data_IF_110130746380
#
_entry.id   IF_110130746380
#
_cell.length_a   1.000
_cell.length_b   1.000
_cell.length_c   1.000
_cell.angle_alpha   90.00
_cell.angle_beta   90.00
_cell.angle_gamma   90.00
#
_symmetry.space_group_name_H-M   'P 1'
#
loop_
_entity.id
_entity.type
_entity.pdbx_description
1 polymer ?
#
# COMPACT_ATOMS: atom_id res chain seq x y z
N UNK A 1 -3.45 16.85 8.10
CA UNK A 1 -4.58 15.63 7.97
C UNK A 1 -4.70 15.21 6.83
N UNK A 2 -5.09 16.04 5.56
CA UNK A 2 -4.74 15.96 4.39
C UNK A 2 -4.00 14.43 3.70
N UNK A 3 -2.55 14.35 4.62
CA UNK A 3 -1.17 14.06 4.04
C UNK A 3 -1.74 12.25 4.95
N UNK A 4 -2.41 12.54 6.12
CA UNK A 4 -2.48 11.27 6.57
C UNK A 4 -3.82 10.82 6.00
N UNK A 5 -4.66 10.96 5.46
CA UNK A 5 -5.96 10.72 4.67
C UNK A 5 -5.11 9.72 3.54
N UNK A 6 -4.40 11.01 2.77
CA UNK A 6 -3.90 9.88 1.63
C UNK A 6 -2.65 8.65 1.68
N UNK A 7 -2.11 8.73 2.71
CA UNK A 7 -1.00 7.79 3.25
C UNK A 7 -2.22 6.79 3.97
N UNK A 8 -3.45 6.82 4.37
CA UNK A 8 -4.08 6.14 5.13
C UNK A 8 -5.06 5.19 3.85
N UNK A 9 -5.52 6.29 3.35
CA UNK A 9 -6.24 5.30 1.69
C UNK A 9 -5.21 4.71 0.55
N UNK A 10 -4.18 4.83 1.07
CA UNK A 10 -2.84 4.35 0.00
C UNK A 10 -2.55 2.60 0.67
N UNK A 11 -2.35 3.03 1.93
CA UNK A 11 -2.26 1.57 3.13
C UNK A 11 -3.46 0.56 2.84
N UNK A 12 -4.74 1.29 3.09
CA UNK A 12 -5.52 0.24 2.95
C UNK A 12 -6.09 -0.42 1.40
N UNK A 13 -6.33 0.80 0.55
CA UNK A 13 -6.11 0.03 -1.25
C UNK A 13 -5.18 -1.31 -0.67
N UNK A 14 -4.00 -0.71 -0.56
CA UNK A 14 -3.00 -1.74 -1.33
C UNK A 14 -3.30 -3.19 -0.33
N UNK A 15 -3.86 -2.77 0.94
CA UNK A 15 -3.89 -3.98 1.32
C UNK A 15 -5.00 -4.48 1.40
N UNK A 16 -6.13 -4.23 0.57
CA UNK A 16 -7.32 -4.75 -0.03
C UNK A 16 -6.62 -5.07 -0.74
N UNK A 17 -6.31 -4.61 -2.02
CA UNK A 17 -5.45 -5.21 -3.19
C UNK A 17 -5.01 -6.51 -3.24
N UNK A 18 -3.92 -6.73 -2.31
CA UNK A 18 -3.41 -8.03 -1.58
C UNK A 18 -4.18 -8.82 -0.98
N UNK A 19 -5.49 -9.11 -0.57
CA UNK A 19 -6.38 -9.52 -0.20
C UNK A 19 -7.22 -10.37 -1.32
N UNK A 20 -7.27 -9.35 -2.06
CA UNK A 20 -7.59 -10.09 -3.61
C UNK A 20 -7.20 -11.19 -4.59
N UNK A 21 -5.77 -10.83 -4.27
CA UNK A 21 -4.71 -11.96 -4.79
C UNK A 21 -4.79 -13.27 -4.21
N UNK A 22 -5.11 -13.01 -3.01
CA UNK A 22 -5.00 -14.15 -1.92
C UNK A 22 -6.47 -15.08 -2.14
N UNK A 23 -7.53 -14.11 -2.24
CA UNK A 23 -8.95 -15.27 -2.27
C UNK A 23 -8.66 -15.45 -3.98
N UNK A 24 -7.82 -14.73 -4.94
CA UNK A 24 -8.64 -15.36 -6.36
C UNK A 24 -7.65 -16.61 -6.30
N UNK A 25 -6.42 -16.57 -5.59
CA UNK A 25 -5.39 -17.89 -5.26
C UNK A 25 -6.26 -19.13 -4.29
N UNK A 26 -6.80 -18.95 -3.47
CA UNK A 26 -7.82 -19.64 -2.90
C UNK A 26 -8.89 -20.45 -3.24
N UNK A 27 -9.48 -19.53 -4.50
CA UNK A 27 -10.58 -19.95 -5.67
C UNK A 27 -10.13 -21.76 -6.26
N UNK A 28 -11.08 -22.27 -6.50
CA UNK A 28 -10.53 -23.66 -7.08
C UNK A 28 -10.64 -23.27 -8.47
N UNK A 29 -9.30 -22.41 -8.53
CA UNK A 29 -9.11 -22.26 -10.11
C UNK A 29 -8.65 -23.26 -11.37
N UNK A 30 -7.99 -24.34 -10.70
CA UNK A 30 -7.69 -25.86 -11.14
C UNK A 30 -9.26 -26.04 -11.74
N UNK A 31 -10.14 -26.13 -10.62
CA UNK A 31 -11.03 -26.25 -11.84
C UNK A 31 -12.14 -25.66 -12.74
N UNK A 32 -11.59 -24.85 -13.04
CA UNK A 32 -12.02 -23.83 -13.90
C UNK A 32 -11.92 -24.24 -15.83
N UNK A 33 -12.70 -23.70 -16.62
CA UNK A 33 -11.95 -23.64 -17.82
C UNK A 33 -10.81 -23.06 -18.37
N UNK A 34 -10.52 -23.15 -19.24
CA UNK A 34 -8.85 -22.95 -19.52
C UNK A 34 -9.00 -21.19 -19.76
N UNK A 35 -9.79 -20.80 -20.20
CA UNK A 35 -9.80 -19.34 -20.48
C UNK A 35 -10.25 -18.79 -19.19
N UNK A 36 -10.86 -18.72 -17.88
CA UNK A 36 -10.96 -18.29 -17.15
C UNK A 36 -9.77 -18.64 -16.42
N UNK A 37 -9.39 -19.94 -16.08
CA UNK A 37 -7.93 -19.95 -15.72
C UNK A 37 -6.92 -18.86 -15.57
N UNK A 38 -7.12 -18.86 -17.41
CA UNK A 38 -5.68 -17.52 -17.43
C UNK A 38 -6.44 -16.46 -16.77
N UNK A 39 -7.63 -15.41 -17.09
CA UNK A 39 -7.97 -14.61 -16.08
C UNK A 39 -7.56 -14.26 -14.91
N UNK A 40 -7.77 -15.75 -13.98
CA UNK A 40 -7.78 -15.21 -12.54
C UNK A 40 -6.34 -15.59 -12.69
N UNK A 41 -5.47 -15.98 -13.14
CA UNK A 41 -3.85 -16.22 -13.35
C UNK A 41 -3.30 -14.43 -13.57
N UNK A 42 -3.94 -13.64 -14.92
CA UNK A 42 -3.54 -12.31 -14.64
C UNK A 42 -3.62 -11.65 -13.47
N UNK A 43 -5.12 -11.60 -12.96
CA UNK A 43 -5.45 -11.34 -11.86
C UNK A 43 -4.78 -11.34 -10.55
N UNK A 44 -4.47 -12.34 -9.82
CA UNK A 44 -3.50 -13.18 -9.39
C UNK A 44 -2.12 -12.27 -9.45
N UNK A 45 -1.44 -11.88 -10.87
CA UNK A 45 -0.16 -11.30 -10.99
C UNK A 45 0.10 -10.01 -10.70
N UNK A 46 -1.28 -9.30 -11.15
CA UNK A 46 -1.72 -7.84 -10.95
C UNK A 46 -1.81 -7.46 -9.59
N UNK A 47 -2.41 -8.53 -9.03
CA UNK A 47 -2.86 -8.25 -7.06
C UNK A 47 -1.68 -8.21 -6.77
N UNK A 48 -0.55 -9.13 -6.87
CA UNK A 48 1.03 -8.94 -6.04
C UNK A 48 1.72 -7.62 -6.51
N UNK A 49 1.26 -7.06 -7.52
CA UNK A 49 2.06 -5.78 -8.03
C UNK A 49 1.34 -4.64 -6.78
N UNK A 50 2.07 -4.49 -5.26
CA UNK A 50 1.60 -3.92 -4.55
C UNK A 50 1.35 -2.37 -4.91
N UNK A 51 0.01 -1.78 -4.95
CA UNK A 51 -0.35 -0.63 -5.55
C UNK A 51 -0.03 0.43 -4.67
N UNK A 52 1.16 0.74 -4.73
CA UNK A 52 1.91 1.57 -3.62
C UNK A 52 1.61 2.72 -4.15
N UNK A 53 0.83 3.66 -4.05
CA UNK A 53 0.28 4.97 -4.49
C UNK A 53 2.22 5.80 -4.07
N UNK A 54 2.41 6.12 -5.13
CA UNK A 54 3.98 6.79 -5.18
C UNK A 54 3.68 8.31 -5.33
N UNK A 55 3.87 9.19 -4.34
CA UNK A 55 3.43 10.88 -4.15
C UNK A 55 4.98 11.14 -5.56
N UNK A 56 4.66 11.51 -6.31
CA UNK A 56 5.97 12.25 -7.09
C UNK A 56 6.66 11.05 -8.00
N UNK A 57 6.69 10.00 -7.49
CA UNK A 57 7.79 8.68 -7.67
C UNK A 57 8.84 8.99 -6.94
N UNK A 58 8.93 9.23 -5.92
CA UNK A 58 9.94 9.41 -4.87
C UNK A 58 9.34 9.29 -3.54
N UNK A 59 8.10 9.28 -2.96
CA UNK A 59 7.97 8.17 -1.94
C UNK A 59 6.39 7.24 -2.00
N UNK A 60 6.78 6.72 -1.33
CA UNK A 60 5.50 5.78 -1.49
C UNK A 60 4.80 6.10 -0.32
N UNK A 61 3.18 6.16 -0.73
CA UNK A 61 2.38 6.76 0.32
C UNK A 61 2.08 5.41 1.15
N UNK A 62 2.80 5.48 2.11
CA UNK A 62 2.80 4.73 3.60
C UNK A 62 2.20 5.04 5.07
N UNK A 63 1.64 4.68 5.90
CA UNK A 63 1.24 5.46 6.87
C UNK A 63 3.02 5.20 7.66
N UNK A 64 3.50 4.02 7.49
CA UNK A 64 5.33 4.10 7.94
C UNK A 64 5.89 5.46 7.51
N UNK A 65 5.73 5.89 6.30
CA UNK A 65 6.50 7.08 5.83
C UNK A 65 6.26 7.95 6.81
N UNK A 66 4.68 8.19 6.31
CA UNK A 66 4.10 9.45 7.51
C UNK A 66 4.60 9.40 8.99
N UNK A 67 4.47 8.26 9.51
CA UNK A 67 5.04 8.54 10.95
C UNK A 67 6.72 8.77 10.80
N UNK A 68 7.66 8.56 10.19
CA UNK A 68 8.50 8.56 10.12
C UNK A 68 8.92 10.23 9.94
N UNK A 69 8.23 10.89 8.91
CA UNK A 69 7.74 12.76 8.92
C UNK A 69 7.51 12.93 9.79
N UNK A 70 6.35 12.49 10.70
CA UNK A 70 5.94 13.32 12.01
C UNK A 70 7.12 13.18 13.18
N UNK A 71 7.86 12.25 13.16
CA UNK A 71 8.90 11.47 14.35
C UNK A 71 10.36 12.92 13.79
N UNK A 72 10.36 12.84 12.35
CA UNK A 72 11.76 13.91 12.27
C UNK A 72 11.38 15.30 12.23
N UNK A 73 9.93 15.59 12.34
CA UNK A 73 9.14 17.18 12.73
C UNK A 73 9.79 16.88 13.97
N UNK A 74 9.14 15.94 15.05
CA UNK A 74 9.04 16.45 16.47
C UNK A 74 10.39 16.56 16.81
N UNK A 75 11.44 16.19 16.61
CA UNK A 75 12.57 15.64 16.53
C UNK A 75 13.33 17.17 15.99
N UNK A 76 13.04 17.41 15.49
CA UNK A 76 13.50 18.97 15.33
C UNK A 76 13.04 20.45 15.86
N UNK A 77 11.47 20.28 16.05
CA UNK A 77 10.90 20.88 17.55
C UNK A 77 11.65 20.55 18.69
N UNK A 78 11.85 19.51 18.77
CA UNK A 78 12.85 19.50 20.41
C UNK A 78 14.12 20.24 20.25
N UNK A 79 14.56 19.98 19.17
CA UNK A 79 15.91 20.54 19.02
C UNK A 79 15.52 21.72 18.90
N UNK A 80 15.09 22.59 18.89
CA UNK A 80 14.96 24.42 18.50
C UNK A 80 14.46 24.40 19.79
N UNK A 81 13.65 23.58 20.42
CA UNK A 81 12.93 24.07 21.93
C UNK A 81 14.59 24.07 22.88
N UNK A 82 15.41 23.11 23.01
CA UNK A 82 16.37 22.88 23.55
C UNK A 82 17.59 23.96 23.45
N UNK A 83 17.54 23.92 22.40
CA UNK A 83 18.67 25.39 22.06
C UNK A 83 17.99 26.76 21.74
N UNK A 84 16.48 26.95 22.45
CA UNK A 84 16.03 28.52 23.25
C UNK A 84 15.74 28.63 23.98
#
# INVERSE_FOLDING_TARGET
MEAFIFCFVGEYLSSKSQKIGDAAYESLWYQLNPNQNRDILIMIIRSQKHLTLTVGKVMDLSLKQFASIVKVSASYVSVLHAMY
#
